data_IF_882331663973
#
_entry.id   IF_882331663973
#
_cell.length_a   1.000
_cell.length_b   1.000
_cell.length_c   1.000
_cell.angle_alpha   90.00
_cell.angle_beta   90.00
_cell.angle_gamma   90.00
#
_symmetry.space_group_name_H-M   'P 1'
#
loop_
_entity.id
_entity.type
_entity.pdbx_description
1 polymer ?
#
# COMPACT_ATOMS: atom_id res chain seq x y z
N UNK A 1 -1.12 -6.73 28.10
CA UNK A 1 -1.87 -6.72 26.85
C UNK A 1 -2.93 -4.86 26.73
N UNK A 2 -2.13 -4.13 25.79
CA UNK A 2 -2.81 -2.74 25.51
C UNK A 2 -4.36 -3.08 25.10
N UNK A 3 -5.13 -2.66 25.89
CA UNK A 3 -6.68 -2.95 25.60
C UNK A 3 -6.82 -1.68 24.45
N UNK A 4 -7.07 -2.04 22.82
CA UNK A 4 -7.33 -1.44 21.87
C UNK A 4 -8.74 -0.81 22.70
N UNK A 5 -8.37 0.63 22.76
CA UNK A 5 -9.62 1.12 22.55
C UNK A 5 -10.81 1.24 21.51
N UNK A 6 -12.56 1.38 21.99
CA UNK A 6 -13.32 1.47 20.97
C UNK A 6 -12.76 2.51 19.45
N UNK A 7 -12.44 3.42 19.97
CA UNK A 7 -12.10 4.17 18.61
C UNK A 7 -10.70 3.44 17.92
N UNK A 8 -9.64 3.03 18.53
CA UNK A 8 -8.67 2.30 17.83
C UNK A 8 -8.69 0.92 17.37
N UNK A 9 -10.27 0.47 17.40
CA UNK A 9 -10.60 -0.93 16.55
C UNK A 9 -11.50 0.18 15.42
N UNK A 10 -12.58 0.62 15.45
CA UNK A 10 -12.81 1.62 13.96
C UNK A 10 -12.37 2.02 13.39
N UNK A 11 -10.70 2.66 13.69
CA UNK A 11 -9.72 2.87 12.85
C UNK A 11 -9.31 2.40 12.05
N UNK A 12 -8.79 1.35 12.70
CA UNK A 12 -8.13 -0.53 12.13
C UNK A 12 -9.19 -0.96 11.00
N UNK A 13 -10.73 -1.23 11.54
CA UNK A 13 -11.81 -1.41 10.80
C UNK A 13 -12.05 -0.76 9.37
N UNK A 14 -11.87 0.54 9.46
CA UNK A 14 -11.94 1.61 8.60
C UNK A 14 -10.41 1.12 7.52
N UNK A 15 -9.24 1.49 8.28
CA UNK A 15 -8.28 1.14 7.46
C UNK A 15 -7.91 0.50 6.90
N UNK A 16 -8.00 -0.94 7.22
CA UNK A 16 -8.68 -2.44 6.62
C UNK A 16 -9.21 -2.24 5.48
N UNK A 17 -10.58 -2.16 5.31
CA UNK A 17 -11.44 -1.73 4.38
C UNK A 17 -10.77 -0.16 3.25
N UNK A 18 -10.40 0.47 3.92
CA UNK A 18 -9.67 1.20 2.45
C UNK A 18 -8.32 0.58 2.01
N UNK A 19 -8.03 -0.11 2.71
CA UNK A 19 -6.10 -0.92 2.05
C UNK A 19 -6.92 -1.54 1.09
N UNK A 20 -7.82 -2.41 1.80
CA UNK A 20 -8.45 -3.85 0.40
C UNK A 20 -9.39 -2.91 -1.02
N UNK A 21 -9.74 -1.73 -0.53
CA UNK A 21 -10.31 -0.81 -1.61
C UNK A 21 -9.34 -0.87 -2.48
N UNK A 22 -8.43 -0.21 -1.92
CA UNK A 22 -6.99 0.35 -2.92
C UNK A 22 -6.51 -0.64 -3.64
N UNK A 23 -6.60 -1.57 -3.33
CA UNK A 23 -5.74 -2.88 -3.48
C UNK A 23 -6.48 -3.78 -4.94
N UNK A 24 -8.12 -3.23 -5.03
CA UNK A 24 -8.93 -4.02 -5.72
C UNK A 24 -8.87 -3.18 -6.70
N UNK A 25 -9.33 -2.12 -6.56
CA UNK A 25 -8.50 -0.83 -7.45
C UNK A 25 -7.28 -0.85 -8.32
N UNK A 26 -6.30 -1.07 -7.49
CA UNK A 26 -4.86 -0.95 -8.22
C UNK A 26 -5.12 -2.47 -9.20
N UNK A 27 -5.56 -3.43 -8.25
CA UNK A 27 -5.38 -4.82 -9.38
C UNK A 27 -6.29 -4.52 -10.59
N UNK A 28 -7.33 -3.80 -10.87
CA UNK A 28 -7.98 -3.65 -12.46
C UNK A 28 -7.18 -2.94 -13.09
N UNK A 29 -6.88 -1.64 -12.51
CA UNK A 29 -5.68 -0.86 -12.72
C UNK A 29 -4.85 -1.49 -13.71
N UNK A 30 -3.81 -2.41 -12.83
CA UNK A 30 -2.77 -3.20 -13.33
C UNK A 30 -3.01 -4.25 -14.52
N UNK A 31 -3.97 -4.56 -14.83
CA UNK A 31 -4.77 -6.15 -15.22
C UNK A 31 -4.16 -7.25 -14.72
N UNK A 32 -4.16 -6.53 -13.33
CA UNK A 32 -4.00 -8.34 -12.66
C UNK A 32 -3.06 -8.55 -11.53
N UNK A 33 -2.56 -7.46 -10.70
CA UNK A 33 -1.47 -7.24 -9.80
C UNK A 33 -2.49 -6.48 -8.70
N UNK A 34 -1.87 -7.19 -7.33
CA UNK A 34 -2.39 -6.27 -6.12
C UNK A 34 -0.87 -5.01 -5.81
N UNK A 35 -1.30 -4.32 -5.63
CA UNK A 35 -0.43 -2.84 -4.79
C UNK A 35 -0.18 -3.27 -3.76
N UNK A 36 -0.91 -4.07 -2.83
CA UNK A 36 -0.47 -4.60 -1.22
C UNK A 36 -0.14 -5.76 -0.96
N UNK A 37 -1.11 -6.86 -1.15
CA UNK A 37 -0.99 -8.27 -1.49
C UNK A 37 0.32 -8.88 -2.17
N UNK A 38 1.56 -8.32 -1.26
CA UNK A 38 3.20 -8.47 -1.68
C UNK A 38 3.34 -10.47 -1.84
N UNK A 39 2.57 -11.24 -1.45
CA UNK A 39 2.68 -12.56 -1.47
C UNK A 39 2.80 -13.13 -2.70
N UNK A 40 1.14 -12.63 -3.15
CA UNK A 40 0.84 -13.02 -4.88
C UNK A 40 1.97 -12.49 -5.74
N UNK A 41 2.59 -11.42 -5.61
CA UNK A 41 3.33 -10.49 -6.17
C UNK A 41 4.59 -11.01 -6.27
N UNK A 42 5.02 -12.22 -5.16
CA UNK A 42 6.16 -12.63 -4.88
C UNK A 42 6.42 -13.73 -5.71
N UNK A 43 5.41 -14.45 -5.74
CA UNK A 43 5.05 -15.81 -6.16
C UNK A 43 4.91 -15.68 -8.10
N UNK A 44 4.73 -14.33 -8.42
CA UNK A 44 4.62 -13.79 -10.36
C UNK A 44 5.74 -13.34 -10.16
N UNK A 45 6.66 -13.06 -9.46
CA UNK A 45 7.98 -12.56 -9.38
C UNK A 45 9.13 -13.51 -9.85
N UNK A 46 8.68 -14.68 -9.09
CA UNK A 46 9.23 -16.18 -9.27
C UNK A 46 9.12 -17.02 -10.34
N UNK A 47 7.95 -16.73 -10.68
CA UNK A 47 7.37 -17.74 -11.87
C UNK A 47 7.88 -16.73 -13.29
N UNK A 48 7.81 -15.48 -13.20
CA UNK A 48 8.23 -14.70 -14.14
C UNK A 48 10.05 -14.34 -14.69
N UNK A 49 10.40 -14.94 -13.68
CA UNK A 49 12.42 -14.97 -13.57
C UNK A 49 12.18 -16.61 -13.99
N UNK A 50 11.35 -17.51 -14.05
CA UNK A 50 11.98 -19.14 -14.80
C UNK A 50 11.10 -19.07 -16.30
N UNK A 51 9.74 -18.32 -15.96
CA UNK A 51 9.51 -17.84 -17.66
C UNK A 51 10.43 -16.99 -18.60
N UNK A 52 11.04 -16.16 -18.18
CA UNK A 52 11.61 -15.26 -19.19
C UNK A 52 9.87 -13.75 -19.36
N UNK A 53 9.31 -13.64 -18.45
CA UNK A 53 8.35 -13.09 -19.12
C UNK A 53 8.58 -11.76 -18.40
N UNK A 54 7.76 -10.86 -19.29
CA UNK A 54 8.20 -9.21 -18.76
C UNK A 54 7.28 -8.46 -17.69
N UNK A 55 6.12 -9.67 -17.22
CA UNK A 55 5.39 -9.17 -16.28
C UNK A 55 6.29 -9.15 -14.78
N UNK A 56 7.31 -10.10 -15.04
CA UNK A 56 9.04 -9.72 -13.74
C UNK A 56 9.08 -8.42 -13.47
N UNK A 57 9.27 -7.57 -14.20
CA UNK A 57 9.23 -5.90 -14.20
C UNK A 57 8.25 -5.49 -13.51
N UNK A 58 6.92 -5.88 -14.00
CA UNK A 58 5.91 -5.09 -13.22
C UNK A 58 5.88 -5.43 -12.01
N UNK A 59 5.88 -7.03 -11.15
CA UNK A 59 5.65 -7.24 -9.96
C UNK A 59 6.77 -6.78 -9.24
N UNK A 60 8.01 -6.62 -10.12
CA UNK A 60 9.73 -6.05 -9.49
C UNK A 60 9.40 -4.56 -8.64
N UNK A 61 8.73 -3.29 -9.79
CA UNK A 61 8.53 -2.38 -9.71
C UNK A 61 7.22 -2.22 -8.80
N UNK A 62 6.56 -2.83 -8.30
CA UNK A 62 5.08 -2.88 -7.49
C UNK A 62 5.68 -3.46 -6.36
N UNK A 63 6.72 -4.42 -6.57
CA UNK A 63 7.06 -4.59 -4.58
C UNK A 63 8.23 -3.58 -4.45
N UNK A 64 8.99 -2.78 -5.13
CA UNK A 64 9.94 -2.06 -5.03
C UNK A 64 9.49 -0.70 -4.42
N UNK A 65 8.35 -0.27 -4.95
CA UNK A 65 7.39 0.69 -5.00
C UNK A 65 6.71 1.14 -3.65
N UNK A 66 6.19 -0.55 -2.87
CA UNK A 66 5.48 -0.88 -1.74
C UNK A 66 6.22 -0.34 -0.60
N UNK A 67 7.68 -1.09 -1.06
CA UNK A 67 8.87 -1.08 0.23
C UNK A 67 9.55 0.37 0.35
N UNK A 68 9.47 1.10 -0.93
CA UNK A 68 9.93 2.55 -0.53
C UNK A 68 8.96 3.19 0.15
N UNK A 69 7.55 3.04 -0.29
CA UNK A 69 6.18 3.34 0.16
C UNK A 69 6.00 3.15 2.06
N UNK A 70 6.30 1.72 2.08
CA UNK A 70 6.52 1.28 3.70
C UNK A 70 7.93 1.96 4.60
N UNK A 71 8.51 2.06 3.90
CA UNK A 71 9.86 2.84 4.51
C UNK A 71 9.70 4.33 4.58
N UNK A 72 9.28 4.97 4.13
CA UNK A 72 9.09 6.64 3.84
C UNK A 72 7.79 6.69 5.03
N UNK A 73 6.89 6.10 4.89
CA UNK A 73 5.72 6.05 5.97
C UNK A 73 6.21 5.88 6.93
N UNK A 74 7.26 4.74 7.37
CA UNK A 74 7.45 4.78 8.89
C UNK A 74 8.41 5.41 9.34
N UNK A 75 9.29 6.07 8.48
CA UNK A 75 10.59 7.23 8.60
C UNK A 75 9.31 8.65 9.33
N UNK A 76 8.59 8.61 7.88
CA UNK A 76 7.19 9.92 8.65
C UNK A 76 6.50 9.67 9.54
N UNK A 77 6.27 8.65 9.95
CA UNK A 77 6.01 8.19 11.55
C UNK A 77 6.73 8.39 12.10
N UNK A 78 7.85 7.75 12.56
CA UNK A 78 8.88 8.18 13.31
C UNK A 78 9.34 9.75 13.92
N UNK A 79 9.38 10.67 12.64
CA UNK A 79 9.79 11.69 12.91
C UNK A 79 9.31 12.70 13.78
N UNK A 80 7.25 12.62 13.39
CA UNK A 80 6.47 12.99 13.76
C UNK A 80 5.81 12.81 15.32
N UNK A 81 6.87 12.19 16.09
CA UNK A 81 7.01 11.67 17.53
C UNK A 81 5.76 11.36 18.27
N UNK A 82 5.15 12.50 18.56
CA UNK A 82 3.72 12.08 19.32
C UNK A 82 3.01 12.19 18.62
N UNK A 83 2.60 13.26 17.46
CA UNK A 83 2.00 13.21 16.15
C UNK A 83 1.55 11.96 15.15
N UNK A 84 2.60 10.90 15.15
CA UNK A 84 2.92 10.20 14.31
C UNK A 84 1.09 9.72 13.97
N UNK A 85 0.58 8.85 14.61
CA UNK A 85 -1.20 8.35 13.64
C UNK A 85 -1.66 9.88 13.07
N UNK A 86 -1.47 11.44 13.60
CA UNK A 86 -2.14 12.36 12.76
C UNK A 86 -1.80 12.75 11.54
N UNK A 87 -0.03 12.44 11.41
CA UNK A 87 0.52 12.75 10.32
C UNK A 87 0.85 11.67 9.42
N UNK A 88 0.59 10.27 10.00
CA UNK A 88 0.45 8.97 8.74
C UNK A 88 -0.67 9.57 8.23
N UNK A 89 -1.79 9.45 8.90
CA UNK A 89 -2.83 9.75 8.35
C UNK A 89 -3.26 11.02 7.07
N UNK A 90 -3.35 11.82 7.66
CA UNK A 90 -2.83 12.58 6.98
C UNK A 90 -2.05 12.79 5.18
N UNK A 91 -0.35 12.11 5.64
CA UNK A 91 -0.17 11.68 4.22
C UNK A 91 -1.02 10.75 3.84
N UNK A 92 -1.28 9.57 4.12
CA UNK A 92 -2.01 8.44 3.91
C UNK A 92 -3.67 9.15 2.44
N UNK A 93 -3.68 10.37 3.27
CA UNK A 93 -5.22 11.17 2.73
C UNK A 93 -4.59 11.74 1.44
N UNK A 94 -3.58 12.49 1.60
CA UNK A 94 -2.70 13.51 0.76
C UNK A 94 -2.67 12.67 -0.47
N UNK A 95 -1.82 11.62 -0.37
CA UNK A 95 -1.46 10.43 -1.66
C UNK A 95 -2.75 10.09 -2.15
N UNK A 96 -3.66 9.85 -1.53
CA UNK A 96 -4.81 8.87 -2.07
C UNK A 96 -5.18 9.98 -2.73
N UNK A 97 -5.49 11.39 -2.24
CA UNK A 97 -6.08 12.20 -3.04
C UNK A 97 -5.18 13.05 -4.42
N UNK A 98 -4.19 12.94 -4.32
CA UNK A 98 -3.35 12.86 -5.41
C UNK A 98 -3.12 12.09 -6.44
N UNK A 99 -3.00 10.34 -6.12
CA UNK A 99 -3.45 9.16 -7.16
C UNK A 99 -4.71 9.52 -7.87
N UNK A 100 -6.08 9.97 -7.36
CA UNK A 100 -7.49 10.13 -7.49
C UNK A 100 -6.92 11.72 -8.49
N UNK A 101 -6.65 12.46 -8.47
CA UNK A 101 -6.59 13.50 -9.04
C UNK A 101 -5.28 13.29 -10.59
N UNK A 102 -4.61 12.38 -10.27
CA UNK A 102 -3.62 12.01 -11.61
C UNK A 102 -4.37 11.03 -12.42
N UNK A 103 -5.11 10.09 -11.81
CA UNK A 103 -6.17 9.28 -12.46
C UNK A 103 -7.47 9.72 -13.41
N UNK A 104 -7.88 10.50 -12.78
CA UNK A 104 -8.81 11.30 -13.82
C UNK A 104 -8.30 12.27 -14.77
N UNK A 105 -6.91 12.22 -14.89
CA UNK A 105 -6.47 12.95 -15.92
C UNK A 105 -6.01 11.97 -17.28
#
# INVERSE_FOLDING_TARGET
MKTFDRQDRLLAIGLSALAGYVDAVGFLATGGFFVSFMSGNSTRLGVGIGEWSVNVVIAAMLIGSFLIGVIAGSLVGRAAGHRHRAVVLVLLAALLAGAAVLDHR
#
